data_IF_454019465131
#
_entry.id   IF_454019465131
#
_cell.length_a   1.000
_cell.length_b   1.000
_cell.length_c   1.000
_cell.angle_alpha   90.00
_cell.angle_beta   90.00
_cell.angle_gamma   90.00
#
_symmetry.space_group_name_H-M   'P 1'
#
loop_
_entity.id
_entity.type
_entity.pdbx_description
1 polymer ?
#
# COMPACT_ATOMS: atom_id res chain seq x y z
N UNK A 1 -6.88 7.97 26.42
CA UNK A 1 -6.40 6.85 25.63
C UNK A 1 -5.45 5.49 26.41
N UNK A 2 -5.91 4.85 26.52
CA UNK A 2 -5.79 3.58 27.61
C UNK A 2 -3.87 3.39 27.69
N UNK A 3 -3.21 3.63 28.16
CA UNK A 3 -1.53 3.58 28.48
C UNK A 3 -1.45 1.80 28.00
N UNK A 4 -2.00 0.69 28.53
CA UNK A 4 -2.54 -0.25 28.29
C UNK A 4 -2.72 -0.54 26.90
N UNK A 5 -3.23 -0.29 26.03
CA UNK A 5 -4.28 -0.38 24.98
C UNK A 5 -3.02 0.21 23.65
N UNK A 6 -2.04 1.05 23.95
CA UNK A 6 -1.31 1.89 23.53
C UNK A 6 0.43 0.89 23.36
N UNK A 7 0.31 0.18 24.63
CA UNK A 7 1.65 -0.49 24.44
C UNK A 7 1.60 -2.16 23.70
N UNK A 8 -0.06 -2.56 24.05
CA UNK A 8 -0.03 -3.51 23.22
C UNK A 8 -0.43 -3.40 21.53
N UNK A 9 -0.50 -2.19 21.47
CA UNK A 9 -0.35 -1.70 19.54
C UNK A 9 1.05 -1.89 19.50
N UNK A 10 1.68 -0.91 19.78
CA UNK A 10 3.48 -0.80 19.76
C UNK A 10 3.97 -2.62 20.08
N UNK A 11 3.54 -3.43 20.57
CA UNK A 11 4.14 -4.58 20.48
C UNK A 11 3.84 -5.90 19.45
N UNK A 12 2.12 -5.33 19.16
CA UNK A 12 1.80 -5.74 17.84
C UNK A 12 2.45 -5.41 16.63
N UNK A 13 2.64 -4.15 16.37
CA UNK A 13 3.34 -3.17 15.27
C UNK A 13 4.87 -4.00 15.16
N UNK A 14 5.45 -3.67 16.21
CA UNK A 14 6.75 -4.41 16.26
C UNK A 14 6.82 -6.51 16.18
N UNK A 15 5.98 -6.75 16.10
CA UNK A 15 5.95 -8.05 16.32
C UNK A 15 5.60 -8.35 14.79
N UNK A 16 4.60 -7.94 14.11
CA UNK A 16 4.70 -7.51 12.24
C UNK A 16 5.55 -6.47 11.82
N UNK A 17 6.43 -5.78 12.13
CA UNK A 17 7.58 -5.18 11.71
C UNK A 17 8.60 -6.74 11.22
N UNK A 18 8.61 -7.11 12.60
CA UNK A 18 9.95 -8.58 12.42
C UNK A 18 9.79 -9.26 11.39
N UNK A 19 8.34 -9.71 11.11
CA UNK A 19 7.45 -10.92 10.47
C UNK A 19 7.86 -10.22 8.91
N UNK A 20 7.35 -8.59 8.27
CA UNK A 20 8.06 -7.99 7.55
C UNK A 20 9.17 -7.91 7.00
N UNK A 21 10.17 -7.87 7.84
CA UNK A 21 11.57 -7.58 7.40
C UNK A 21 12.04 -9.26 7.10
N UNK A 22 11.59 -9.53 8.31
CA UNK A 22 11.80 -11.69 7.88
C UNK A 22 11.31 -11.91 6.11
N UNK A 23 9.99 -11.55 6.18
CA UNK A 23 9.53 -11.34 4.67
C UNK A 23 10.20 -11.05 3.47
N UNK A 24 10.38 -9.31 3.74
CA UNK A 24 11.64 -8.97 2.72
C UNK A 24 12.80 -9.44 2.67
N UNK A 25 13.58 -9.91 3.85
CA UNK A 25 15.16 -10.00 3.93
C UNK A 25 15.01 -11.71 3.23
N UNK A 26 14.26 -11.98 3.45
CA UNK A 26 14.12 -13.29 2.84
C UNK A 26 13.67 -13.69 1.37
N UNK A 27 12.83 -12.14 0.76
CA UNK A 27 12.76 -12.13 -0.46
C UNK A 27 13.91 -11.52 -0.96
N UNK A 28 14.87 -11.08 -0.77
CA UNK A 28 15.99 -10.21 -1.21
C UNK A 28 16.81 -11.12 -2.05
N UNK A 29 16.96 -12.20 -2.71
CA UNK A 29 17.20 -12.32 -4.04
C UNK A 29 16.58 -11.78 -5.09
N UNK A 30 17.66 -10.72 -6.09
CA UNK A 30 17.33 -10.05 -6.73
C UNK A 30 15.57 -10.47 -7.68
N UNK A 31 15.94 -11.70 -8.26
CA UNK A 31 15.07 -12.54 -9.05
C UNK A 31 13.40 -12.53 -8.14
N UNK A 32 13.54 -13.14 -7.10
CA UNK A 32 12.53 -13.73 -6.37
C UNK A 32 11.26 -12.57 -5.69
N UNK A 33 12.32 -11.32 -5.79
CA UNK A 33 11.48 -9.76 -5.48
C UNK A 33 10.95 -8.95 -6.25
N UNK A 34 10.88 -9.47 -7.75
CA UNK A 34 10.71 -8.92 -8.69
C UNK A 34 9.72 -9.55 -9.53
N UNK A 35 9.59 -11.16 -8.92
CA UNK A 35 8.50 -12.31 -9.16
C UNK A 35 7.80 -11.73 -7.70
N UNK A 36 7.94 -11.79 -7.07
CA UNK A 36 7.41 -11.85 -5.72
C UNK A 36 6.13 -9.89 -5.68
N UNK A 37 7.04 -9.67 -6.22
CA UNK A 37 6.10 -7.60 -6.52
C UNK A 37 4.91 -7.70 -7.53
N UNK A 38 5.47 -8.79 -8.59
CA UNK A 38 4.81 -8.67 -9.81
C UNK A 38 3.19 -9.61 -9.22
N UNK A 39 4.04 -10.67 -9.00
CA UNK A 39 2.55 -11.95 -8.36
C UNK A 39 1.89 -10.96 -7.35
N UNK A 40 2.20 -10.33 -6.68
CA UNK A 40 1.36 -9.66 -5.41
C UNK A 40 0.59 -8.71 -5.81
N UNK A 41 0.88 -7.55 -6.49
CA UNK A 41 0.11 -6.47 -7.50
C UNK A 41 -0.54 -7.44 -8.49
N UNK A 42 -0.74 -8.58 -8.99
CA UNK A 42 -1.79 -9.54 -9.57
C UNK A 42 -2.32 -10.34 -8.36
N UNK A 43 -1.69 -10.70 -7.50
CA UNK A 43 -2.37 -11.14 -6.30
C UNK A 43 -3.29 -10.90 -5.63
N UNK A 44 -3.44 -9.58 -5.40
CA UNK A 44 -4.19 -8.59 -4.67
C UNK A 44 -5.32 -8.09 -5.60
N UNK A 45 -5.07 -8.47 -7.13
CA UNK A 45 -6.09 -8.18 -7.86
C UNK A 45 -6.87 -9.58 -7.99
N UNK A 46 -6.74 -10.38 -7.63
CA UNK A 46 -7.26 -12.12 -8.18
C UNK A 46 -7.48 -12.50 -6.85
N UNK A 47 -6.83 -12.39 -5.31
CA UNK A 47 -7.31 -12.61 -3.97
C UNK A 47 -8.33 -11.86 -3.27
N UNK A 48 -9.81 -12.42 -4.29
CA UNK A 48 -11.12 -11.51 -4.41
C UNK A 48 -11.65 -11.81 -2.66
N UNK A 49 -11.45 -13.02 -2.13
CA UNK A 49 -11.73 -13.07 -0.60
C UNK A 49 -11.13 -12.38 0.45
N UNK A 50 -9.64 -11.75 0.19
CA UNK A 50 -8.96 -11.34 1.41
C UNK A 50 -9.03 -9.31 0.84
N UNK A 51 -9.02 -9.36 -0.29
CA UNK A 51 -9.02 -7.73 -0.89
C UNK A 51 -10.13 -7.52 -1.81
N UNK A 52 -11.10 -6.81 -1.77
CA UNK A 52 -11.80 -5.93 -3.26
C UNK A 52 -11.46 -4.84 -2.92
N UNK A 53 -10.76 -4.67 -4.37
CA UNK A 53 -10.87 -3.66 -4.94
C UNK A 53 -11.78 -2.56 -5.66
N UNK A 54 -12.13 -1.57 -5.67
CA UNK A 54 -13.15 -0.48 -6.38
C UNK A 54 -12.25 0.87 -7.03
N UNK A 55 -12.66 0.87 -8.12
CA UNK A 55 -12.19 2.02 -8.83
C UNK A 55 -13.39 2.97 -8.98
N UNK A 56 -13.25 4.03 -9.35
CA UNK A 56 -13.82 5.45 -9.80
C UNK A 56 -12.89 6.15 -10.04
N UNK A 57 -13.63 6.88 -10.91
CA UNK A 57 -12.80 8.22 -12.08
C UNK A 57 -13.61 8.98 -11.79
N UNK A 58 -12.98 10.52 -11.55
CA UNK A 58 -13.65 11.93 -11.72
C UNK A 58 -12.55 12.63 -12.91
N UNK A 59 -12.82 13.72 -12.67
CA UNK A 59 -12.16 14.89 -13.56
C UNK A 59 -10.78 15.17 -12.95
N UNK A 60 -10.11 14.40 -13.63
CA UNK A 60 -8.22 14.62 -13.14
C UNK A 60 -7.41 13.70 -11.78
N UNK A 61 -8.64 12.63 -11.73
CA UNK A 61 -8.49 12.33 -9.76
C UNK A 61 -9.13 10.38 -10.65
N UNK A 62 -8.27 9.71 -9.86
CA UNK A 62 -8.40 7.79 -9.45
C UNK A 62 -8.51 8.18 -8.42
N UNK A 63 -9.86 7.44 -8.01
CA UNK A 63 -9.99 6.92 -6.37
C UNK A 63 -10.04 5.17 -6.37
N UNK A 64 -8.53 4.63 -5.74
CA UNK A 64 -8.63 3.62 -5.40
C UNK A 64 -8.90 2.77 -3.81
N UNK A 65 -10.57 2.25 -4.04
CA UNK A 65 -10.77 1.58 -2.90
C UNK A 65 -10.22 0.31 -2.59
N UNK A 66 -9.89 0.07 -1.19
CA UNK A 66 -9.69 -1.57 -0.40
C UNK A 66 -10.29 -2.23 0.87
N UNK A 67 -11.72 -2.59 0.14
CA UNK A 67 -12.15 -3.47 1.38
C UNK A 67 -11.35 -4.48 1.78
N UNK A 68 -10.68 -4.81 2.91
CA UNK A 68 -9.92 -5.67 3.78
C UNK A 68 -10.45 -6.40 4.33
N UNK A 69 -10.83 -7.74 4.76
CA UNK A 69 -11.05 -8.43 5.95
C UNK A 69 -9.64 -8.12 6.82
N UNK A 70 -10.35 -8.92 8.25
CA UNK A 70 -9.73 -8.77 8.97
C UNK A 70 -8.43 -10.28 8.83
N UNK A 71 -6.95 -9.45 9.45
CA UNK A 71 -5.62 -10.30 9.30
C UNK A 71 -4.97 -10.04 7.80
N UNK A 72 -6.18 -9.17 6.81
CA UNK A 72 -5.54 -9.23 5.87
C UNK A 72 -3.81 -8.56 5.26
N UNK A 73 -2.68 -9.09 4.60
CA UNK A 73 -1.52 -8.42 4.55
C UNK A 73 -1.59 -7.89 3.00
N UNK A 74 -0.59 -6.79 2.61
CA UNK A 74 -0.85 -6.43 1.27
C UNK A 74 0.46 -5.70 1.21
N UNK A 75 1.09 -5.77 0.32
CA UNK A 75 2.40 -5.08 0.06
C UNK A 75 2.23 -4.40 -0.90
N UNK A 76 2.46 -2.68 -1.02
CA UNK A 76 2.36 -1.83 -2.75
C UNK A 76 3.40 -2.03 -3.25
N UNK A 77 3.72 -1.65 -4.24
CA UNK A 77 3.98 -1.63 -5.64
C UNK A 77 4.62 0.32 -4.76
N UNK A 78 5.81 0.32 -5.38
CA UNK A 78 6.44 1.97 -4.96
C UNK A 78 5.36 3.01 -5.89
N UNK A 79 5.37 4.11 -4.93
CA UNK A 79 4.12 4.79 -5.68
C UNK A 79 5.40 5.90 -6.30
N UNK A 80 5.21 6.02 -7.59
CA UNK A 80 5.58 6.72 -8.65
C UNK A 80 5.20 8.19 -7.79
N UNK A 81 4.31 9.11 -7.86
CA UNK A 81 4.06 10.16 -7.63
C UNK A 81 3.50 10.56 -6.09
N UNK A 82 3.31 11.18 -5.20
CA UNK A 82 2.68 11.50 -4.06
C UNK A 82 1.11 11.65 -4.37
N UNK A 83 0.78 10.70 -2.74
CA UNK A 83 -1.03 10.88 -2.76
C UNK A 83 -1.41 11.09 -1.58
N UNK A 84 -2.72 11.60 -1.65
CA UNK A 84 -3.58 11.03 0.10
C UNK A 84 -4.04 10.01 -0.58
N UNK A 85 -4.33 9.34 1.10
CA UNK A 85 -5.09 8.27 1.52
C UNK A 85 -5.61 8.25 2.03
N UNK A 86 -6.83 7.74 2.64
CA UNK A 86 -7.76 7.54 3.85
C UNK A 86 -8.03 6.12 4.23
N UNK A 87 -8.14 5.94 5.42
CA UNK A 87 -8.85 4.84 6.46
C UNK A 87 -10.61 5.62 6.74
N UNK A 88 -11.33 4.91 5.76
CA UNK A 88 -12.35 5.07 6.68
C UNK A 88 -13.44 4.55 7.47
N UNK A 89 -12.96 3.12 7.48
CA UNK A 89 -13.63 2.48 8.66
C UNK A 89 -12.34 1.13 9.10
N UNK A 90 -12.44 1.07 10.41
CA UNK A 90 -11.38 -0.15 10.68
C UNK A 90 -10.15 0.46 11.59
N UNK A 91 -9.33 -0.82 11.65
CA UNK A 91 -7.94 -0.33 11.89
C UNK A 91 -6.68 -0.92 11.13
N UNK A 92 -5.79 -0.70 10.86
CA UNK A 92 -4.67 -0.59 10.06
C UNK A 92 -3.32 -0.93 10.58
N UNK A 93 -2.27 -1.67 10.49
CA UNK A 93 -1.03 -1.13 10.64
C UNK A 93 -0.49 -0.70 9.01
N UNK A 94 0.53 0.08 9.50
CA UNK A 94 1.24 0.35 7.99
C UNK A 94 2.61 0.79 8.27
N UNK A 95 3.83 -0.30 7.49
CA UNK A 95 5.19 -0.32 7.64
C UNK A 95 5.53 0.53 6.48
N UNK A 96 6.43 1.54 6.83
CA UNK A 96 7.04 2.26 5.59
C UNK A 96 8.59 2.40 6.08
N UNK A 97 9.57 2.29 4.90
CA UNK A 97 10.80 2.42 5.68
C UNK A 97 11.46 1.85 7.05
N UNK A 98 10.88 1.11 7.64
CA UNK A 98 11.08 -0.30 8.97
C UNK A 98 10.46 0.60 9.81
N UNK A 99 9.83 1.70 9.42
CA UNK A 99 8.57 2.54 10.75
C UNK A 99 7.24 1.77 10.35
N UNK A 100 7.39 0.97 11.57
CA UNK A 100 5.28 0.44 12.19
C UNK A 100 4.89 1.45 12.50
N UNK A 101 3.90 1.94 11.85
CA UNK A 101 2.41 3.53 12.46
C UNK A 101 1.20 2.33 12.27
N UNK A 102 0.29 2.55 13.53
CA UNK A 102 -0.97 1.92 14.30
C UNK A 102 -2.17 3.15 13.88
N UNK A 103 -3.05 2.88 12.36
CA UNK A 103 -4.45 3.76 12.75
C UNK A 103 -5.59 2.94 12.84
N UNK A 104 -6.59 3.94 13.29
CA UNK A 104 -8.10 4.01 13.98
C UNK A 104 -8.04 4.86 12.70
N UNK A 105 -9.98 3.91 11.81
CA UNK A 105 -10.50 5.07 11.51
C UNK A 105 -11.13 6.07 12.27
N UNK A 106 -11.61 7.15 11.36
CA UNK A 106 -11.51 7.72 10.48
C UNK A 106 -10.14 8.73 10.50
N UNK A 107 -8.86 8.32 9.32
CA UNK A 107 -7.82 8.81 9.29
C UNK A 107 -7.46 9.64 7.87
N UNK A 108 -7.10 10.34 7.70
CA UNK A 108 -6.44 10.74 6.56
C UNK A 108 -5.08 10.56 6.35
N UNK A 109 -4.27 10.17 5.63
CA UNK A 109 -2.65 10.53 5.74
C UNK A 109 -1.80 10.99 3.91
N UNK A 110 -1.26 10.68 3.86
CA UNK A 110 -0.30 11.28 2.61
C UNK A 110 1.18 10.04 2.56
N UNK A 111 1.02 10.00 0.98
CA UNK A 111 2.11 9.16 0.71
C UNK A 111 3.17 9.75 -0.27
N UNK A 112 4.66 10.12 0.29
CA UNK A 112 5.70 10.67 -0.70
C UNK A 112 5.76 9.41 -2.24
N UNK A 113 6.13 10.46 -3.30
CA UNK A 113 6.49 9.67 -4.04
C UNK A 113 8.13 8.93 -3.81
N UNK A 114 7.64 7.94 -4.17
CA UNK A 114 9.04 6.67 -3.81
C UNK A 114 8.77 5.30 -2.64
N UNK A 115 7.66 6.23 -1.98
CA UNK A 115 6.92 4.74 -1.36
C UNK A 115 6.46 3.88 -1.20
N UNK A 116 6.98 2.42 -0.46
CA UNK A 116 6.54 1.35 -0.74
C UNK A 116 6.26 1.05 0.82
N UNK A 117 4.98 0.57 0.66
CA UNK A 117 4.16 -0.04 2.36
C UNK A 117 3.43 -1.39 2.22
N UNK A 118 3.82 -2.01 3.53
CA UNK A 118 3.03 -2.84 3.65
C UNK A 118 2.03 -2.51 4.79
N UNK A 119 0.76 -3.08 4.58
CA UNK A 119 -0.31 -2.83 5.28
C UNK A 119 -1.01 -4.13 5.72
N UNK A 120 -1.30 -3.92 6.69
CA UNK A 120 -2.08 -5.36 7.67
C UNK A 120 -3.16 -4.58 8.62
N UNK A 121 -4.21 -5.45 8.03
CA UNK A 121 -5.59 -4.70 8.71
C UNK A 121 -5.98 -5.52 10.21
N UNK A 122 -6.16 -5.24 11.31
CA UNK A 122 -6.58 -5.57 12.05
C UNK A 122 -7.91 -5.96 12.57
N UNK A 123 -8.81 -5.75 11.71
CA UNK A 123 -10.06 -6.05 11.25
C UNK A 123 -10.88 -5.55 10.24
N UNK A 124 -11.73 -5.80 9.96
CA UNK A 124 -12.45 -5.37 8.42
C UNK A 124 -12.35 -4.10 8.53
N UNK A 125 -11.47 -3.64 7.03
CA UNK A 125 -11.02 -2.43 7.02
C UNK A 125 -11.06 -1.53 5.69
N UNK A 126 -11.85 -0.29 5.77
CA UNK A 126 -11.75 0.42 4.25
C UNK A 126 -10.71 1.14 3.86
N UNK A 127 -10.14 1.50 3.14
CA UNK A 127 -8.99 1.72 2.87
C UNK A 127 -8.84 2.62 1.26
N UNK A 128 -9.12 4.25 1.68
CA UNK A 128 -8.76 4.73 -0.49
C UNK A 128 -7.94 5.57 -0.28
N UNK A 129 -6.98 5.38 -1.53
CA UNK A 129 -6.16 6.16 -2.54
C UNK A 129 -6.44 6.95 -3.04
N UNK A 130 -6.30 8.58 -3.32
CA UNK A 130 -6.99 9.10 -4.22
C UNK A 130 -5.54 9.95 -5.04
N UNK A 131 -5.84 9.23 -6.30
CA UNK A 131 -4.68 9.44 -7.16
C UNK A 131 -4.57 11.05 -8.04
N UNK A 132 -3.51 11.64 -8.83
CA UNK A 132 -3.85 12.28 -9.99
C UNK A 132 -4.17 11.20 -10.97
N UNK A 133 -5.13 11.79 -11.80
CA UNK A 133 -5.27 11.29 -13.04
C UNK A 133 -5.52 12.15 -14.14
N UNK A 134 -4.68 12.88 -14.67
CA UNK A 134 -4.66 14.33 -15.53
C UNK A 134 -4.61 13.64 -17.11
N UNK A 135 -4.64 12.51 -17.51
CA UNK A 135 -4.56 12.06 -18.53
C UNK A 135 -6.14 11.60 -18.70
N UNK A 136 -7.32 10.86 -17.72
CA UNK A 136 -8.31 10.63 -18.21
C UNK A 136 -8.01 9.23 -18.17
N UNK A 137 -6.47 8.10 -17.66
CA UNK A 137 -7.18 6.98 -17.85
C UNK A 137 -8.13 6.15 -17.15
N UNK A 138 -8.64 5.18 -17.42
CA UNK A 138 -9.66 4.15 -17.02
C UNK A 138 -9.22 2.63 -17.42
N UNK A 139 -8.25 2.80 -18.13
CA UNK A 139 -7.38 0.99 -18.17
C UNK A 139 -6.63 0.76 -16.75
N UNK A 140 -6.90 0.03 -16.22
CA UNK A 140 -6.38 -0.52 -15.02
C UNK A 140 -4.48 -0.72 -14.77
N UNK A 141 -4.23 -1.38 -16.25
CA UNK A 141 -2.86 -1.63 -16.88
C UNK A 141 -2.22 -0.34 -16.71
N UNK A 142 -2.56 0.70 -17.09
CA UNK A 142 -2.27 1.90 -17.56
C UNK A 142 -1.92 2.58 -16.56
N UNK A 143 -3.16 2.83 -15.55
CA UNK A 143 -3.22 3.58 -14.14
C UNK A 143 -2.04 2.89 -13.33
N UNK A 144 -1.91 1.47 -13.64
CA UNK A 144 -0.68 0.74 -12.84
C UNK A 144 0.49 1.62 -12.87
N UNK A 145 0.72 1.97 -14.52
CA UNK A 145 1.86 2.08 -15.06
C UNK A 145 2.43 3.29 -14.46
N UNK A 146 1.24 4.42 -14.67
CA UNK A 146 1.41 5.38 -14.24
C UNK A 146 1.89 5.77 -12.96
N UNK A 147 0.60 5.37 -11.99
CA UNK A 147 1.15 5.61 -10.64
C UNK A 147 2.37 4.95 -9.88
N UNK A 148 2.81 3.81 -10.61
CA UNK A 148 3.80 3.18 -9.58
C UNK A 148 4.92 2.60 -10.60
N UNK A 149 5.39 1.80 -9.82
CA UNK A 149 6.99 1.03 -10.32
C UNK A 149 7.06 -0.14 -9.56
N UNK A 150 7.48 -1.17 -9.79
CA UNK A 150 7.64 -2.38 -9.72
C UNK A 150 8.85 -2.47 -9.35
N UNK A 151 9.98 -2.09 -9.66
CA UNK A 151 11.22 -2.49 -9.18
C UNK A 151 11.95 -0.56 -8.62
N UNK A 152 13.08 -0.44 -8.09
CA UNK A 152 13.45 0.72 -7.78
C UNK A 152 14.47 1.16 -8.73
N UNK A 153 15.19 0.80 -9.61
CA UNK A 153 15.66 1.16 -11.05
C UNK A 153 14.61 1.70 -11.57
N UNK A 154 13.37 1.10 -12.35
CA UNK A 154 12.39 1.46 -12.88
C UNK A 154 11.87 3.05 -12.27
N UNK A 155 11.63 3.41 -10.82
CA UNK A 155 11.23 4.28 -9.66
C UNK A 155 12.56 5.36 -10.15
N UNK A 156 13.52 5.25 -10.31
CA UNK A 156 14.93 5.74 -10.47
C UNK A 156 15.18 6.41 -11.90
N UNK A 157 14.33 5.86 -12.68
CA UNK A 157 14.24 6.16 -14.04
C UNK A 157 13.28 7.20 -14.13
N UNK A 158 12.18 6.43 -13.67
CA UNK A 158 11.20 7.73 -13.71
C UNK A 158 11.36 9.24 -13.33
N UNK A 159 12.25 9.27 -12.20
CA UNK A 159 12.32 10.22 -11.58
C UNK A 159 13.61 11.04 -12.46
N UNK A 160 14.29 10.89 -12.97
CA UNK A 160 15.32 11.02 -13.82
C UNK A 160 14.83 11.76 -15.16
N UNK A 161 13.62 11.18 -15.90
CA UNK A 161 12.99 11.42 -17.05
C UNK A 161 12.09 12.49 -16.64
N UNK A 162 11.63 12.60 -15.14
CA UNK A 162 10.63 13.43 -14.82
C UNK A 162 10.74 15.09 -14.07
N UNK A 163 12.32 15.26 -14.46
CA UNK A 163 12.87 16.23 -13.78
C UNK A 163 13.05 17.81 -14.97
#
# INVERSE_FOLDING_TARGET
MNLIKSIKNKIIAYSFEKKIDNLLTSAYSKEVTENFVHNNGRAVREAKNIVKLTHNFTDGLYLRGMKMVEDASIISLIHKRDHVWFLLTGSITIVTDGLAEYYVAPYMGFSKSGTRRAIYAHEESIFQNVFKNPLGLTDLDELEDFNYSYTKNGYTDFIRNNK
#
